data_IF_150085604503
#
_entry.id   IF_150085604503
#
_cell.length_a   1.000
_cell.length_b   1.000
_cell.length_c   1.000
_cell.angle_alpha   90.00
_cell.angle_beta   90.00
_cell.angle_gamma   90.00
#
_symmetry.space_group_name_H-M   'P 1'
#
loop_
_entity.id
_entity.type
_entity.pdbx_description
1 polymer ?
#
# COMPACT_ATOMS: atom_id res chain seq x y z
N UNK A 1 -20.93 -30.60 -2.77
CA UNK A 1 -19.88 -28.87 -3.05
C UNK A 1 -20.07 -28.57 -1.52
N UNK A 2 -19.34 -28.47 -0.79
CA UNK A 2 -19.75 -27.54 0.77
C UNK A 2 -19.85 -26.09 0.30
N UNK A 3 -20.86 -25.63 1.03
CA UNK A 3 -21.17 -24.72 1.14
C UNK A 3 -20.14 -23.71 1.59
N UNK A 4 -19.61 -22.34 0.80
CA UNK A 4 -18.73 -21.52 0.91
C UNK A 4 -19.12 -20.17 1.38
N UNK A 5 -19.61 -19.39 2.53
CA UNK A 5 -19.81 -18.35 2.84
C UNK A 5 -19.02 -17.60 3.21
N UNK A 6 -19.31 -16.10 2.14
CA UNK A 6 -18.50 -15.05 2.41
C UNK A 6 -19.12 -14.24 3.04
N UNK A 7 -18.36 -13.40 3.96
CA UNK A 7 -19.08 -12.29 5.12
C UNK A 7 -18.08 -11.72 5.63
N UNK A 8 -18.24 -10.26 6.15
CA UNK A 8 -17.61 -9.35 7.55
C UNK A 8 -17.02 -10.46 8.59
N UNK A 9 -15.74 -10.39 9.23
CA UNK A 9 -15.37 -11.37 10.25
C UNK A 9 -15.75 -10.39 11.43
N UNK A 10 -15.94 -11.10 12.42
CA UNK A 10 -16.45 -10.90 13.61
C UNK A 10 -15.06 -10.59 14.48
N UNK A 11 -15.69 -9.70 15.64
CA UNK A 11 -13.65 -9.19 16.74
C UNK A 11 -13.32 -10.23 16.92
N UNK A 12 -13.86 -11.17 17.34
CA UNK A 12 -13.12 -12.79 17.95
C UNK A 12 -12.27 -13.42 17.42
N UNK A 13 -13.03 -13.14 15.67
CA UNK A 13 -11.97 -14.05 14.73
C UNK A 13 -10.78 -13.24 14.03
N UNK A 14 -10.01 -12.31 15.04
CA UNK A 14 -8.68 -11.85 14.84
C UNK A 14 -7.74 -13.18 14.82
N UNK A 15 -7.73 -13.62 15.45
CA UNK A 15 -6.91 -15.08 15.67
C UNK A 15 -7.16 -15.80 14.32
N UNK A 16 -8.15 -16.59 14.22
CA UNK A 16 -8.57 -17.25 12.95
C UNK A 16 -8.42 -16.47 11.66
N UNK A 17 -8.23 -15.31 11.58
CA UNK A 17 -7.91 -14.35 10.72
C UNK A 17 -6.82 -14.22 10.03
N UNK A 18 -5.81 -13.99 10.98
CA UNK A 18 -4.53 -13.63 11.12
C UNK A 18 -3.77 -15.53 11.34
N UNK A 19 -4.28 -16.17 10.93
CA UNK A 19 -4.07 -17.82 11.53
C UNK A 19 -3.97 -17.93 9.60
N UNK A 20 -4.67 -17.48 8.90
CA UNK A 20 -4.99 -17.58 7.37
C UNK A 20 -4.38 -16.62 6.39
N UNK A 21 -4.18 -15.78 7.11
CA UNK A 21 -3.20 -14.08 6.86
C UNK A 21 -2.19 -15.00 6.61
N UNK A 22 -1.11 -15.52 7.61
CA UNK A 22 0.19 -15.45 7.90
C UNK A 22 0.69 -16.98 7.46
N UNK A 23 -0.02 -17.58 7.44
CA UNK A 23 -0.09 -19.06 6.35
C UNK A 23 -0.21 -18.62 5.40
N UNK A 24 -0.83 -18.30 4.18
CA UNK A 24 -1.52 -18.40 3.40
C UNK A 24 -0.27 -17.25 2.29
N UNK A 25 -0.01 -17.02 2.73
CA UNK A 25 1.38 -15.68 2.57
C UNK A 25 2.60 -16.30 1.87
N UNK A 26 2.90 -16.97 1.05
CA UNK A 26 4.06 -17.99 0.27
C UNK A 26 5.43 -17.05 0.09
N UNK A 27 5.39 -15.89 -0.14
CA UNK A 27 5.92 -14.78 -1.08
C UNK A 27 6.36 -13.45 -0.16
N UNK A 28 5.80 -13.28 1.22
CA UNK A 28 5.82 -11.89 1.66
C UNK A 28 5.76 -12.37 3.07
N UNK A 29 7.19 -11.78 3.84
CA UNK A 29 7.07 -11.29 5.51
C UNK A 29 5.60 -11.09 6.27
N UNK A 30 4.71 -12.27 6.61
CA UNK A 30 3.29 -11.19 6.82
C UNK A 30 4.02 -10.41 8.02
N UNK A 31 2.80 -9.78 8.41
CA UNK A 31 2.69 -8.41 9.46
C UNK A 31 3.24 -10.16 10.87
N UNK A 32 3.73 -8.97 11.94
CA UNK A 32 3.40 -10.45 13.45
C UNK A 32 2.02 -9.85 13.96
N UNK A 33 1.69 -11.07 14.58
CA UNK A 33 0.59 -10.81 15.33
C UNK A 33 0.27 -9.92 16.08
N UNK A 34 1.02 -9.31 16.52
CA UNK A 34 1.09 -7.68 17.44
C UNK A 34 1.11 -6.58 16.10
N UNK A 35 1.61 -6.62 15.15
CA UNK A 35 1.59 -5.76 13.78
C UNK A 35 -0.08 -5.77 13.41
N UNK A 36 -0.53 -7.11 13.24
CA UNK A 36 -1.45 -7.27 12.40
C UNK A 36 -2.66 -6.62 12.99
N UNK A 37 -3.01 -7.00 14.95
CA UNK A 37 -3.50 -6.30 15.63
C UNK A 37 -3.43 -5.21 15.79
N UNK A 38 -2.71 -4.17 16.24
CA UNK A 38 -2.45 -3.27 15.54
C UNK A 38 -3.26 -2.22 14.21
N UNK A 39 -3.09 -3.22 13.54
CA UNK A 39 -3.56 -3.12 11.62
C UNK A 39 -5.15 -2.97 12.34
N UNK A 40 -5.93 -4.40 12.54
CA UNK A 40 -7.44 -4.54 12.98
C UNK A 40 -7.63 -4.02 13.86
N UNK A 41 -7.15 -3.03 14.90
CA UNK A 41 -7.80 -2.57 15.75
C UNK A 41 -8.13 -0.79 14.92
N UNK A 42 -7.12 -0.44 14.69
CA UNK A 42 -6.80 0.85 13.80
C UNK A 42 -8.36 0.48 12.37
N UNK A 43 -8.40 -0.54 11.86
CA UNK A 43 -9.28 -0.61 10.65
C UNK A 43 -10.84 -0.79 11.43
N UNK A 44 -11.07 -1.59 12.38
CA UNK A 44 -12.26 -1.47 13.39
C UNK A 44 -12.51 0.20 14.15
N UNK A 45 -11.65 0.45 14.43
CA UNK A 45 -11.96 2.26 14.68
C UNK A 45 -12.27 3.14 13.79
N UNK A 46 -11.85 2.96 12.31
CA UNK A 46 -12.18 3.76 11.27
C UNK A 46 -13.04 2.86 10.52
N UNK A 47 -13.78 1.78 11.05
CA UNK A 47 -15.12 1.21 10.49
C UNK A 47 -14.87 0.36 9.35
N UNK A 48 -13.44 -0.02 9.05
CA UNK A 48 -13.10 -0.58 7.77
C UNK A 48 -13.14 -2.23 7.77
N UNK A 49 -12.62 -2.78 8.65
CA UNK A 49 -12.90 -3.64 9.33
C UNK A 49 -14.34 -4.35 9.10
N UNK A 50 -15.43 -3.87 9.72
CA UNK A 50 -17.04 -4.40 9.52
C UNK A 50 -17.43 -4.43 8.08
N UNK A 51 -17.12 -3.30 7.33
CA UNK A 51 -18.03 -2.89 6.10
C UNK A 51 -17.08 -3.60 5.21
N UNK A 52 -15.58 -3.36 4.85
CA UNK A 52 -14.65 -4.22 3.65
C UNK A 52 -14.31 -5.13 3.62
N UNK A 53 -13.53 -5.38 4.87
CA UNK A 53 -12.82 -7.55 5.03
C UNK A 53 -14.05 -8.23 5.03
N UNK A 54 -13.06 -9.23 4.20
CA UNK A 54 -14.19 -10.17 4.37
C UNK A 54 -13.17 -11.66 4.64
N UNK A 55 -14.25 -12.65 5.14
CA UNK A 55 -13.42 -13.83 5.50
C UNK A 55 -14.06 -14.79 5.01
N UNK A 56 -13.82 -15.95 4.03
CA UNK A 56 -14.04 -17.09 2.99
C UNK A 56 -14.70 -18.29 4.21
N UNK A 57 -15.63 -18.85 4.90
CA UNK A 57 -15.88 -20.08 5.68
C UNK A 57 -16.32 -21.21 5.21
N UNK A 58 -16.13 -22.47 6.17
CA UNK A 58 -15.98 -23.43 5.24
C UNK A 58 -16.32 -24.40 6.54
N UNK A 59 -17.48 -25.19 6.93
CA UNK A 59 -17.59 -25.85 7.51
C UNK A 59 -17.15 -25.08 9.20
N UNK A 60 -17.71 -23.67 9.58
CA UNK A 60 -17.50 -23.02 10.35
C UNK A 60 -16.02 -22.56 10.96
N UNK A 61 -15.08 -23.02 9.81
CA UNK A 61 -13.89 -22.13 9.49
C UNK A 61 -13.74 -21.27 8.54
N UNK A 62 -12.38 -20.06 9.17
CA UNK A 62 -12.35 -19.32 7.96
C UNK A 62 -10.71 -20.07 7.03
N UNK A 63 -11.52 -20.04 5.80
CA UNK A 63 -10.77 -20.81 5.06
C UNK A 63 -10.02 -19.69 4.13
N UNK A 64 -10.32 -18.32 4.13
CA UNK A 64 -9.76 -17.43 2.89
C UNK A 64 -9.91 -15.49 3.78
N UNK A 65 -9.56 -15.16 3.29
CA UNK A 65 -9.35 -13.93 3.77
C UNK A 65 -9.14 -12.45 2.96
N UNK A 66 -9.69 -11.65 2.83
CA UNK A 66 -9.60 -10.11 2.17
C UNK A 66 -9.44 -9.15 3.06
N UNK A 67 -8.37 -8.35 2.64
CA UNK A 67 -8.34 -7.02 3.57
C UNK A 67 -8.41 -5.87 2.18
N UNK A 68 -9.65 -5.25 2.51
CA UNK A 68 -9.87 -4.39 1.57
C UNK A 68 -9.68 -2.55 1.97
N UNK A 69 -9.69 -2.05 1.48
CA UNK A 69 -9.45 -0.32 1.56
C UNK A 69 -9.96 0.25 0.20
N UNK A 70 -10.46 1.78 0.72
CA UNK A 70 -10.99 2.58 -0.14
C UNK A 70 -10.57 3.83 -0.53
N UNK A 71 -9.70 3.84 -1.35
CA UNK A 71 -8.65 5.37 -1.79
C UNK A 71 -9.82 6.33 -2.44
N UNK A 72 -10.62 7.04 -1.64
CA UNK A 72 -11.78 7.83 -1.93
C UNK A 72 -10.68 9.28 -2.88
N UNK A 73 -10.25 9.69 -2.63
CA UNK A 73 -9.09 10.76 -3.55
C UNK A 73 -8.91 10.01 -5.02
N UNK A 74 -8.71 8.85 -4.96
CA UNK A 74 -8.15 8.37 -6.02
C UNK A 74 -9.21 7.87 -6.72
N UNK A 75 -10.94 7.47 -6.09
CA UNK A 75 -12.00 6.81 -6.63
C UNK A 75 -11.88 5.54 -6.99
N UNK A 76 -10.50 5.17 -6.07
CA UNK A 76 -10.41 3.80 -6.11
C UNK A 76 -10.71 2.45 -5.04
N UNK A 77 -11.29 1.24 -5.07
CA UNK A 77 -11.23 0.09 -4.27
C UNK A 77 -10.02 -0.75 -4.13
N UNK A 78 -8.97 -1.02 -3.37
CA UNK A 78 -7.90 -1.11 -3.08
C UNK A 78 -8.22 -2.80 -2.26
N UNK A 79 -7.44 -3.47 -2.88
CA UNK A 79 -7.85 -5.08 -2.22
C UNK A 79 -6.63 -5.27 -2.22
N UNK A 80 -5.90 -4.94 -0.61
CA UNK A 80 -4.53 -5.03 -0.06
C UNK A 80 -3.89 -6.41 -0.10
N UNK A 81 -4.63 -7.03 0.62
CA UNK A 81 -4.84 -8.78 0.71
C UNK A 81 -5.30 -8.98 0.25
N UNK A 82 -5.64 -10.36 -0.21
CA UNK A 82 -6.36 -11.40 -0.67
C UNK A 82 -5.35 -12.93 -0.82
N UNK A 83 -5.76 -13.88 0.62
CA UNK A 83 -5.06 -14.68 0.87
C UNK A 83 -6.44 -15.99 0.91
N UNK A 84 -6.01 -17.26 0.39
CA UNK A 84 -6.93 -18.58 0.56
C UNK A 84 -5.51 -19.37 1.05
N UNK A 85 -6.42 -20.28 2.42
CA UNK A 85 -5.70 -21.34 2.90
C UNK A 85 -4.71 -22.67 2.24
N UNK A 86 -4.16 -22.85 1.95
CA UNK A 86 -3.77 -23.76 1.26
C UNK A 86 -4.43 -25.06 0.43
N UNK A 87 -4.52 -25.66 1.71
CA UNK A 87 -5.49 -26.86 1.41
C UNK A 87 -6.52 -26.40 0.87
N UNK A 88 -7.31 -25.45 0.58
CA UNK A 88 -8.44 -25.20 0.26
C UNK A 88 -8.19 -23.97 -1.28
N UNK A 89 -7.14 -23.96 -1.77
CA UNK A 89 -6.97 -23.76 -2.88
C UNK A 89 -7.51 -24.60 -4.44
N UNK A 90 -7.69 -23.83 -5.52
CA UNK A 90 -8.00 -24.27 -6.27
C UNK A 90 -9.36 -24.83 -6.35
N UNK A 91 -10.73 -24.46 -5.48
CA UNK A 91 -11.79 -24.61 -5.26
C UNK A 91 -12.95 -23.61 -5.96
N UNK A 92 -12.44 -22.20 -6.12
CA UNK A 92 -13.16 -21.29 -6.60
C UNK A 92 -12.89 -19.89 -5.44
N UNK A 93 -13.05 -20.81 -4.30
CA UNK A 93 -12.91 -19.60 -3.01
C UNK A 93 -12.54 -18.05 -3.15
N UNK A 94 -11.41 -18.00 -3.79
CA UNK A 94 -10.31 -16.93 -3.98
C UNK A 94 -11.19 -16.22 -5.08
N UNK A 95 -11.95 -17.13 -6.08
CA UNK A 95 -12.72 -16.20 -6.95
C UNK A 95 -14.31 -15.18 -6.24
N UNK A 96 -14.75 -16.08 -5.44
CA UNK A 96 -15.83 -15.77 -4.45
C UNK A 96 -15.67 -14.83 -3.65
N UNK A 97 -14.22 -15.08 -3.28
CA UNK A 97 -14.06 -13.68 -1.78
C UNK A 97 -13.55 -12.04 -2.40
N UNK A 98 -12.50 -12.39 -3.76
CA UNK A 98 -12.63 -11.42 -4.72
C UNK A 98 -13.81 -10.42 -4.82
N UNK A 99 -14.71 -11.25 -5.36
CA UNK A 99 -15.98 -10.55 -6.41
C UNK A 99 -16.83 -10.01 -5.21
N UNK A 100 -17.50 -10.99 -3.85
CA UNK A 100 -17.53 -9.89 -2.29
C UNK A 100 -16.97 -9.13 -2.14
N UNK A 101 -15.21 -8.90 -2.52
CA UNK A 101 -14.76 -7.59 -1.74
C UNK A 101 -15.09 -6.69 -2.66
N UNK A 102 -15.31 -6.60 -3.98
CA UNK A 102 -15.42 -5.69 -5.15
C UNK A 102 -16.84 -5.23 -4.64
N UNK A 103 -17.61 -5.96 -4.47
CA UNK A 103 -19.49 -5.75 -3.44
C UNK A 103 -19.30 -4.70 -2.52
N UNK A 104 -18.01 -5.11 -1.53
CA UNK A 104 -18.28 -4.09 -0.28
C UNK A 104 -17.30 -2.83 -0.89
N UNK A 105 -17.11 -2.69 -1.63
CA UNK A 105 -15.80 -1.75 -2.07
C UNK A 105 -16.98 -0.63 -2.82
N UNK A 106 -18.03 -1.20 -3.49
CA UNK A 106 -18.93 -0.31 -4.45
C UNK A 106 -19.93 -0.16 -3.22
N UNK A 107 -20.29 -0.80 -2.23
CA UNK A 107 -21.23 -0.64 -1.24
C UNK A 107 -21.03 0.54 -0.35
N UNK A 108 -19.34 0.63 -0.05
CA UNK A 108 -18.91 1.48 0.49
C UNK A 108 -18.57 3.11 -0.03
N UNK A 109 -18.60 3.05 -1.55
CA UNK A 109 -18.45 3.99 -2.38
C UNK A 109 -18.81 3.39 -3.70
N UNK A 110 -20.02 4.02 -4.36
CA UNK A 110 -20.60 3.56 -5.70
C UNK A 110 -19.82 4.58 -6.58
N UNK A 111 -19.38 5.28 -6.17
CA UNK A 111 -18.54 6.36 -7.31
C UNK A 111 -17.63 5.80 -7.56
N UNK A 112 -16.78 5.01 -7.06
CA UNK A 112 -15.14 4.33 -7.50
C UNK A 112 -15.10 4.23 -8.95
N UNK A 113 -14.13 3.92 -9.59
CA UNK A 113 -13.86 4.11 -10.76
C UNK A 113 -12.78 2.62 -11.50
N UNK A 114 -11.92 2.50 -10.36
CA UNK A 114 -11.84 1.04 -10.69
C UNK A 114 -11.27 0.54 -8.97
N UNK A 115 -10.98 -0.97 -9.35
CA UNK A 115 -10.53 -1.86 -8.35
C UNK A 115 -9.02 -1.79 -8.74
N UNK A 116 -8.46 -1.99 -7.45
CA UNK A 116 -6.77 -2.06 -7.43
C UNK A 116 -6.21 -3.49 -7.34
N UNK A 117 -5.39 -4.08 -6.63
CA UNK A 117 -4.92 -5.17 -6.66
C UNK A 117 -3.23 -5.20 -6.85
N UNK A 118 -2.27 -5.60 -5.48
CA UNK A 118 -0.87 -5.78 -6.05
C UNK A 118 -0.84 -7.18 -5.82
N UNK A 119 0.40 -7.40 -6.69
CA UNK A 119 0.37 -8.91 -7.23
C UNK A 119 1.86 -9.39 -7.09
N UNK A 120 2.38 -9.83 -6.35
CA UNK A 120 3.71 -10.19 -5.74
C UNK A 120 4.14 -10.84 -7.32
N UNK A 121 5.71 -10.76 -7.60
CA UNK A 121 5.94 -11.46 -8.45
C UNK A 121 6.27 -12.83 -7.95
N UNK A 122 6.70 -12.76 -6.83
CA UNK A 122 7.24 -14.22 -7.19
C UNK A 122 5.92 -15.43 -6.36
N UNK A 123 4.42 -14.49 -6.64
CA UNK A 123 3.44 -15.54 -6.66
C UNK A 123 2.88 -15.81 -7.81
N UNK A 124 3.69 -16.52 -9.06
CA UNK A 124 3.11 -16.30 -10.56
C UNK A 124 1.93 -16.84 -11.09
N UNK A 125 1.32 -17.71 -10.03
CA UNK A 125 0.01 -18.25 -10.00
C UNK A 125 -1.23 -17.10 -9.72
N UNK A 126 -0.67 -15.80 -8.87
CA UNK A 126 -2.05 -14.95 -8.87
C UNK A 126 -1.76 -14.07 -10.07
N UNK A 127 -1.11 -13.93 -11.01
CA UNK A 127 -1.28 -12.85 -12.19
C UNK A 127 -2.42 -13.64 -12.90
N UNK A 128 -2.35 -14.89 -13.42
CA UNK A 128 -3.25 -15.07 -14.33
C UNK A 128 -4.81 -15.67 -13.68
N UNK A 129 -4.57 -15.54 -12.24
CA UNK A 129 -5.87 -15.11 -11.51
C UNK A 129 -6.43 -13.80 -11.61
N UNK A 130 -6.02 -13.11 -11.54
CA UNK A 130 -6.67 -11.75 -12.13
C UNK A 130 -6.89 -11.02 -12.80
N UNK A 131 -6.29 -11.53 -13.93
CA UNK A 131 -6.19 -11.31 -15.74
C UNK A 131 -7.58 -11.82 -16.12
N UNK A 132 -8.01 -13.28 -15.10
CA UNK A 132 -9.33 -14.06 -15.62
C UNK A 132 -10.60 -13.36 -15.25
N UNK A 133 -10.04 -12.71 -13.87
CA UNK A 133 -10.87 -11.55 -13.40
C UNK A 133 -11.24 -10.41 -13.98
N UNK A 134 -10.47 -10.05 -14.99
CA UNK A 134 -10.93 -8.74 -15.86
C UNK A 134 -9.59 -7.47 -15.18
N UNK A 135 -9.01 -7.77 -14.73
CA UNK A 135 -7.17 -6.94 -13.98
C UNK A 135 -6.65 -7.17 -15.11
N UNK A 136 -6.23 -6.06 -15.76
CA UNK A 136 -4.96 -5.62 -16.39
C UNK A 136 -4.25 -5.31 -15.34
N UNK A 137 -2.59 -5.55 -15.88
CA UNK A 137 -1.38 -5.24 -15.25
C UNK A 137 -1.05 -3.58 -16.10
N UNK A 138 -0.95 -2.41 -14.62
CA UNK A 138 -0.52 -1.60 -15.56
C UNK A 138 0.82 -1.12 -15.24
N UNK A 139 1.97 -1.44 -14.21
CA UNK A 139 3.28 -1.36 -14.06
C UNK A 139 3.85 -2.39 -12.94
N UNK A 140 5.09 -2.36 -12.69
CA UNK A 140 6.31 -2.87 -12.04
C UNK A 140 6.17 -1.86 -10.64
N UNK A 141 6.36 -2.48 -9.64
CA UNK A 141 6.45 -1.45 -8.39
C UNK A 141 7.58 -2.27 -7.62
N UNK A 142 8.65 -1.80 -7.40
CA UNK A 142 9.93 -2.05 -6.75
C UNK A 142 10.18 -1.50 -5.17
N UNK A 143 10.36 -2.91 -4.57
CA UNK A 143 10.85 -2.54 -3.40
C UNK A 143 12.50 -2.29 -3.53
N UNK A 144 12.95 -1.40 -2.72
CA UNK A 144 14.04 -0.96 -2.63
C UNK A 144 14.78 -0.68 -1.05
N UNK A 145 15.56 -1.61 -0.52
CA UNK A 145 16.20 -1.22 0.80
C UNK A 145 17.12 -0.81 0.77
N UNK A 146 17.99 0.31 1.74
CA UNK A 146 19.25 0.80 1.29
C UNK A 146 19.33 1.37 3.11
N UNK A 147 20.99 1.87 3.01
CA UNK A 147 20.83 3.01 4.15
C UNK A 147 20.26 3.86 4.20
N UNK A 148 20.05 4.59 5.25
CA UNK A 148 19.23 5.90 5.50
C UNK A 148 20.15 7.23 4.80
N UNK A 149 21.17 6.94 4.14
CA UNK A 149 22.42 7.89 4.11
C UNK A 149 21.78 8.91 2.48
N UNK A 150 22.34 10.10 2.64
CA UNK A 150 22.42 10.71 1.41
C UNK A 150 23.41 11.43 0.94
N UNK A 151 23.97 11.26 -0.51
CA UNK A 151 25.08 12.07 -0.75
C UNK A 151 25.14 13.55 -0.84
N UNK A 152 23.69 13.68 -1.10
CA UNK A 152 23.55 15.66 -1.97
C UNK A 152 23.96 16.18 -0.48
N UNK A 153 24.53 16.87 -0.49
CA UNK A 153 25.77 17.99 0.78
C UNK A 153 23.80 19.87 0.78
N UNK A 154 24.37 19.94 -0.78
CA UNK A 154 23.40 21.27 -1.00
C UNK A 154 21.73 21.29 -1.25
N UNK A 155 21.09 21.86 -0.74
CA UNK A 155 20.00 21.90 -0.79
C UNK A 155 19.06 22.87 -1.21
N UNK A 156 18.32 23.05 -2.51
CA UNK A 156 17.66 24.30 -3.33
C UNK A 156 16.14 23.59 -2.30
N UNK A 157 16.04 23.10 -1.17
CA UNK A 157 14.51 22.37 -0.87
C UNK A 157 14.72 22.80 0.81
N UNK A 158 13.61 23.84 0.90
CA UNK A 158 13.13 23.64 2.45
C UNK A 158 11.81 22.56 2.90
N UNK A 159 12.80 22.27 4.11
CA UNK A 159 11.51 20.90 4.60
C UNK A 159 11.32 21.37 5.40
N UNK A 160 10.14 21.20 5.63
CA UNK A 160 9.15 21.76 6.69
C UNK A 160 7.86 20.21 7.14
N UNK A 161 7.58 20.16 8.35
CA UNK A 161 6.59 19.27 8.76
C UNK A 161 5.35 19.69 7.70
N UNK A 162 4.35 19.35 7.55
CA UNK A 162 3.38 19.17 6.54
C UNK A 162 2.13 19.87 7.86
N UNK A 163 1.32 20.73 7.03
CA UNK A 163 -0.05 20.92 7.76
C UNK A 163 -1.27 20.23 7.20
N UNK A 164 -2.33 20.09 8.03
CA UNK A 164 -3.85 19.76 6.95
C UNK A 164 -4.42 20.88 5.99
N UNK A 165 -3.61 22.15 5.44
CA UNK A 165 -3.80 22.91 4.81
C UNK A 165 -2.64 22.74 3.62
N UNK A 166 -1.84 22.06 3.74
CA UNK A 166 -1.23 21.27 2.52
C UNK A 166 -1.80 20.68 1.71
N UNK A 167 -2.85 19.58 2.05
CA UNK A 167 -3.34 18.13 1.22
C UNK A 167 -3.90 18.69 0.39
N UNK A 168 -4.61 19.81 -0.33
CA UNK A 168 -5.09 20.52 -1.95
C UNK A 168 -3.72 20.49 -2.25
N UNK A 169 -2.52 21.02 -2.31
CA UNK A 169 -1.57 21.00 -2.91
C UNK A 169 -0.77 19.58 -3.26
N UNK A 170 -1.05 18.71 -1.78
CA UNK A 170 0.01 17.27 -2.51
C UNK A 170 -0.96 16.53 -3.12
N UNK A 171 -2.12 16.42 -3.11
CA UNK A 171 -2.64 15.43 -4.20
C UNK A 171 -2.86 16.11 -5.26
N UNK A 172 -2.14 17.30 -6.09
CA UNK A 172 -2.02 17.60 -7.23
C UNK A 172 -0.58 17.51 -7.24
N UNK A 173 0.62 17.10 -6.41
CA UNK A 173 1.67 16.33 -7.01
C UNK A 173 1.80 15.44 -7.73
N UNK A 174 2.21 15.25 -8.53
CA UNK A 174 2.64 14.08 -9.50
C UNK A 174 2.79 12.63 -9.27
N UNK A 175 2.10 11.67 -9.51
CA UNK A 175 1.50 10.66 -8.80
C UNK A 175 2.96 9.54 -8.88
N UNK A 176 2.69 9.53 -7.72
CA UNK A 176 2.51 7.52 -7.56
C UNK A 176 3.74 7.18 -7.93
N UNK A 177 4.74 7.17 -7.24
CA UNK A 177 6.16 6.27 -7.20
C UNK A 177 5.60 5.00 -6.09
N UNK A 178 4.45 5.10 -5.91
CA UNK A 178 3.44 3.80 -5.06
C UNK A 178 2.24 4.05 -5.22
N UNK A 179 0.98 3.14 -5.63
CA UNK A 179 -0.30 3.53 -5.40
C UNK A 179 -0.93 3.79 -4.28
N UNK A 180 -2.20 4.84 -4.07
CA UNK A 180 -2.29 4.61 -2.96
C UNK A 180 -1.84 6.10 -1.93
N UNK A 181 -0.83 6.48 -1.97
CA UNK A 181 0.02 7.18 -0.90
C UNK A 181 -0.32 8.29 -1.27
N UNK A 182 -1.24 8.91 -1.87
CA UNK A 182 -1.63 10.14 -2.09
C UNK A 182 -3.41 10.16 -1.44
N UNK A 183 -3.89 9.45 -1.43
CA UNK A 183 -5.20 9.15 -0.79
C UNK A 183 -5.54 10.48 0.79
N UNK A 184 -6.33 11.15 0.45
CA UNK A 184 -6.01 12.15 1.51
C UNK A 184 -6.67 11.77 3.07
N UNK A 185 -6.94 10.92 3.34
CA UNK A 185 -7.40 9.82 5.10
C UNK A 185 -5.73 9.45 5.26
N UNK A 186 -4.89 8.75 3.77
CA UNK A 186 -3.63 8.48 4.60
C UNK A 186 -2.82 9.82 5.24
N UNK A 187 -2.69 11.08 3.72
CA UNK A 187 -2.64 12.21 4.06
C UNK A 187 -2.62 13.00 5.89
N UNK A 188 -3.86 12.74 5.93
CA UNK A 188 -4.56 13.22 6.88
C UNK A 188 -3.94 12.54 8.31
N UNK A 189 -3.69 11.33 8.30
CA UNK A 189 -3.44 10.39 9.11
C UNK A 189 -2.15 10.98 9.55
N UNK A 190 -0.71 10.92 8.61
CA UNK A 190 0.26 11.12 8.98
C UNK A 190 0.71 12.40 9.02
N UNK A 191 -0.24 13.32 8.46
CA UNK A 191 0.32 15.03 9.49
C UNK A 191 0.18 14.77 10.79
N UNK A 192 -1.20 14.52 10.99
CA UNK A 192 -1.67 14.71 12.41
C UNK A 192 -1.02 13.68 13.03
N UNK A 193 0.13 12.55 12.81
CA UNK A 193 1.05 11.94 13.81
C UNK A 193 2.66 12.25 13.22
N UNK A 194 2.40 13.72 12.68
CA UNK A 194 3.96 14.57 12.34
C UNK A 194 5.15 13.73 11.39
N UNK A 195 4.40 13.01 10.72
CA UNK A 195 4.99 11.93 9.93
C UNK A 195 5.03 11.95 8.38
N UNK A 196 4.94 13.48 8.18
CA UNK A 196 4.41 14.11 6.91
C UNK A 196 5.40 15.38 7.04
N UNK A 197 6.15 15.33 5.67
CA UNK A 197 7.09 16.87 5.69
C UNK A 197 6.65 16.96 3.69
N UNK A 198 6.27 18.43 3.94
CA UNK A 198 6.10 19.33 2.73
C UNK A 198 7.59 19.56 2.45
N UNK A 199 7.83 19.81 0.52
CA UNK A 199 8.86 19.86 0.40
C UNK A 199 8.84 21.23 -0.17
N UNK A 200 9.42 22.64 -0.35
CA UNK A 200 9.46 23.65 -1.05
C UNK A 200 10.91 24.08 -1.82
N UNK A 201 10.75 24.63 -2.91
CA UNK A 201 11.55 25.30 -3.37
C UNK A 201 12.45 26.52 -3.08
N UNK A 202 13.17 26.40 -2.31
CA UNK A 202 13.91 27.89 -1.36
C UNK A 202 13.74 29.00 -2.41
N UNK A 203 13.45 29.19 -3.72
CA UNK A 203 13.45 30.37 -4.36
C UNK A 203 12.41 30.58 -4.73
N UNK A 204 11.32 30.11 -4.95
CA UNK A 204 10.15 30.15 -5.15
C UNK A 204 9.35 29.89 -4.39
N UNK A 205 9.47 29.43 -3.11
CA UNK A 205 7.93 28.79 -2.26
C UNK A 205 7.45 27.75 -2.51
N UNK A 206 6.96 27.63 -3.98
CA UNK A 206 6.77 26.13 -4.62
C UNK A 206 6.92 24.87 -4.07
N UNK A 207 5.78 24.24 -3.43
CA UNK A 207 5.81 22.95 -3.46
C UNK A 207 5.59 22.00 -4.22
N UNK A 208 7.08 21.13 -4.19
CA UNK A 208 7.69 20.93 -5.20
C UNK A 208 8.14 19.03 -4.79
N UNK A 209 7.45 18.66 -3.98
CA UNK A 209 7.54 17.05 -2.86
C UNK A 209 6.91 17.32 -1.40
N UNK A 210 6.59 16.03 -0.99
CA UNK A 210 6.19 15.36 -0.04
C UNK A 210 6.69 14.21 0.24
N UNK A 211 6.90 14.01 1.75
CA UNK A 211 7.44 12.53 2.02
C UNK A 211 6.38 12.17 3.04
N UNK A 212 6.17 10.82 3.21
CA UNK A 212 5.41 10.46 3.99
C UNK A 212 6.68 9.08 4.98
N UNK A 213 6.70 9.41 6.35
CA UNK A 213 7.75 8.66 7.16
C UNK A 213 7.06 7.16 7.96
N UNK A 214 6.83 5.98 7.79
CA UNK A 214 6.32 5.06 8.47
C UNK A 214 7.58 3.95 9.32
N UNK A 215 7.23 4.22 10.79
CA UNK A 215 8.43 3.44 10.87
C UNK A 215 7.57 2.02 11.24
N UNK A 216 8.73 1.04 10.14
CA UNK A 216 8.66 -0.32 10.45
C UNK A 216 8.66 -0.98 11.78
N UNK A 217 7.72 -0.87 12.63
CA UNK A 217 7.75 -1.69 14.13
C UNK A 217 8.55 -2.86 14.14
N UNK A 218 8.38 -3.90 12.54
CA UNK A 218 8.98 -4.93 12.69
C UNK A 218 10.49 -4.98 12.25
N UNK A 219 11.04 -3.96 11.72
CA UNK A 219 12.54 -4.06 11.42
C UNK A 219 12.47 -2.76 11.97
N UNK A 220 13.01 -2.53 13.29
CA UNK A 220 12.88 -1.52 14.00
C UNK A 220 14.21 -0.34 13.85
N UNK A 221 14.87 -0.79 12.68
CA UNK A 221 15.80 -0.12 12.21
C UNK A 221 15.49 0.67 10.69
N UNK A 222 14.73 0.63 11.00
CA UNK A 222 13.93 0.44 9.07
C UNK A 222 12.79 1.76 9.11
N UNK A 223 13.05 2.63 8.28
CA UNK A 223 11.67 3.36 7.49
C UNK A 223 10.87 3.01 6.44
N UNK A 224 9.86 3.18 6.04
CA UNK A 224 8.98 3.02 5.13
C UNK A 224 8.94 4.33 4.63
N UNK A 225 9.87 4.75 3.55
CA UNK A 225 9.40 6.09 2.90
C UNK A 225 8.20 6.31 1.51
N UNK A 226 7.15 6.85 2.37
CA UNK A 226 6.04 7.14 0.67
C UNK A 226 6.59 8.45 -0.03
N UNK A 227 6.94 9.14 -1.09
CA UNK A 227 7.02 10.00 -1.42
C UNK A 227 6.18 10.00 -2.57
N UNK A 228 6.02 12.15 -3.37
CA UNK A 228 5.11 12.27 -4.61
C UNK A 228 6.16 14.05 -4.67
N UNK A 229 6.42 14.29 -5.90
CA UNK A 229 6.87 15.42 -5.94
C UNK A 229 6.67 16.08 -7.67
N UNK A 230 6.96 17.03 -7.81
CA UNK A 230 6.81 17.77 -8.97
C UNK A 230 7.99 17.21 -9.98
N UNK A 231 7.39 17.24 -11.44
CA UNK A 231 8.51 17.10 -12.76
C UNK A 231 9.89 17.22 -12.34
N UNK A 232 10.94 17.27 -12.36
CA UNK A 232 12.38 17.40 -12.68
C UNK A 232 12.78 17.81 -10.73
N UNK A 233 12.04 17.15 -9.80
CA UNK A 233 12.23 17.33 -8.34
C UNK A 233 12.04 15.87 -7.63
N UNK A 234 11.99 14.85 -8.32
CA UNK A 234 12.68 13.39 -7.96
C UNK A 234 13.54 13.22 -7.41
N UNK A 235 14.62 13.21 -7.50
CA UNK A 235 16.02 13.40 -6.93
C UNK A 235 16.52 13.97 -5.67
N UNK A 236 15.92 15.06 -5.93
CA UNK A 236 16.44 16.19 -4.42
C UNK A 236 14.91 15.42 -3.40
N UNK A 237 13.93 16.06 -3.94
CA UNK A 237 12.59 15.28 -2.83
C UNK A 237 13.21 13.60 -2.28
N UNK A 238 14.03 12.50 -3.25
CA UNK A 238 14.43 11.30 -2.34
C UNK A 238 15.06 11.69 -1.22
N UNK A 239 16.34 12.33 -1.32
CA UNK A 239 17.75 12.81 -0.78
C UNK A 239 17.42 13.54 0.64
N UNK A 240 16.30 14.31 -0.10
CA UNK A 240 15.31 15.48 1.38
C UNK A 240 14.75 14.28 2.28
N UNK A 241 14.18 13.27 1.60
CA UNK A 241 13.61 12.73 2.52
C UNK A 241 14.84 11.71 3.54
N UNK A 242 15.82 10.89 2.89
CA UNK A 242 16.35 10.51 3.14
C UNK A 242 17.10 10.91 4.75
N UNK A 243 17.38 12.25 4.31
CA UNK A 243 17.97 13.31 5.77
C UNK A 243 16.71 13.38 6.97
N UNK A 244 15.20 13.24 6.93
CA UNK A 244 14.66 13.13 7.60
C UNK A 244 14.42 11.68 8.45
N UNK A 245 14.94 10.73 7.82
CA UNK A 245 15.09 9.27 8.58
C UNK A 245 15.97 9.24 9.77
N UNK A 246 15.51 9.17 10.63
CA UNK A 246 16.15 8.57 12.35
C UNK A 246 16.42 7.17 12.49
N UNK A 247 16.18 6.13 11.57
CA UNK A 247 16.55 4.85 11.56
C UNK A 247 17.92 4.74 10.42
N UNK A 248 18.39 3.33 10.60
CA UNK A 248 19.50 2.86 9.70
C UNK A 248 19.39 3.00 8.39
N UNK A 249 18.17 2.47 7.93
CA UNK A 249 17.69 1.42 7.10
C UNK A 249 16.83 2.80 6.39
N UNK A 250 16.47 3.01 5.28
CA UNK A 250 15.38 3.13 4.55
C UNK A 250 14.58 2.56 3.25
N UNK A 251 13.86 2.03 3.19
CA UNK A 251 12.25 1.59 2.19
C UNK A 251 11.45 2.19 1.96
N UNK A 252 11.94 1.76 0.33
CA UNK A 252 10.99 2.68 -0.99
C UNK A 252 9.78 1.60 -1.75
N UNK A 253 9.20 2.33 -1.90
CA UNK A 253 8.16 1.39 -3.05
C UNK A 253 8.27 2.28 -4.53
N UNK A 254 8.70 1.94 -5.90
CA UNK A 254 8.75 3.00 -6.68
C UNK A 254 8.53 2.04 -7.86
N UNK A 255 7.53 2.83 -8.74
CA UNK A 255 7.01 2.30 -10.23
C UNK A 255 8.34 2.31 -10.95
N UNK A 256 8.40 0.86 -11.82
CA UNK A 256 9.47 1.06 -12.93
C UNK A 256 9.83 2.22 -13.74
N UNK A 257 8.45 3.00 -13.92
CA UNK A 257 9.21 3.82 -14.66
C UNK A 257 9.54 5.28 -14.67
N UNK A 258 10.37 5.74 -13.30
CA UNK A 258 10.57 5.99 -12.22
C UNK A 258 12.15 6.27 -12.69
N UNK A 259 12.43 5.86 -14.16
CA UNK A 259 14.18 5.29 -14.33
C UNK A 259 14.82 6.05 -13.47
N UNK A 260 14.73 7.37 -13.83
CA UNK A 260 16.07 8.30 -13.13
C UNK A 260 16.40 8.52 -11.45
N UNK A 261 15.15 7.75 -10.99
CA UNK A 261 14.62 7.49 -9.65
C UNK A 261 15.47 6.14 -9.28
N UNK A 262 15.16 5.32 -9.76
CA UNK A 262 15.65 4.11 -9.68
C UNK A 262 17.29 4.10 -10.17
N UNK A 263 17.47 4.27 -11.31
CA UNK A 263 19.17 4.33 -11.42
C UNK A 263 20.11 5.24 -10.31
N UNK A 264 19.26 6.63 -9.66
CA UNK A 264 19.95 6.72 -8.65
C UNK A 264 19.79 6.26 -6.94
N UNK A 265 19.12 5.50 -6.84
CA UNK A 265 18.55 4.64 -5.55
C UNK A 265 19.94 3.81 -5.84
N UNK A 266 19.79 3.05 -7.01
CA UNK A 266 20.98 1.91 -7.21
C UNK A 266 22.51 2.54 -6.82
N UNK A 267 22.75 3.76 -7.50
CA UNK A 267 23.61 4.51 -7.35
C UNK A 267 24.34 4.76 -5.74
N UNK A 268 23.07 4.95 -4.92
CA UNK A 268 22.82 4.78 -3.73
C UNK A 268 23.42 3.85 -2.81
N UNK A 269 23.65 2.79 -3.62
CA UNK A 269 23.78 1.49 -2.91
C UNK A 269 22.85 0.93 -2.53
N UNK A 270 21.27 1.41 -2.39
CA UNK A 270 20.11 0.54 -2.57
C UNK A 270 20.17 -0.79 -3.51
N UNK A 271 19.20 -1.78 -3.43
CA UNK A 271 18.75 -2.93 -3.49
C UNK A 271 17.37 -3.22 -3.17
N UNK A 272 17.23 -3.97 -4.56
CA UNK A 272 15.98 -4.47 -5.03
C UNK A 272 15.76 -6.18 -4.30
N UNK A 273 14.72 -5.85 -3.48
CA UNK A 273 14.34 -6.74 -2.72
C UNK A 273 13.32 -7.64 -2.38
N UNK A 274 12.16 -6.86 -3.73
CA UNK A 274 10.99 -7.22 -3.94
C UNK A 274 10.58 -6.70 -5.24
N UNK A 275 9.40 -7.19 -5.97
CA UNK A 275 8.78 -6.23 -6.96
C UNK A 275 7.46 -7.20 -6.93
N UNK A 276 5.92 -6.62 -7.12
CA UNK A 276 4.95 -6.48 -7.18
C UNK A 276 4.37 -5.82 -8.47
N UNK A 277 3.78 -6.41 -9.31
CA UNK A 277 2.45 -6.23 -10.20
C UNK A 277 1.53 -5.06 -9.57
N UNK A 278 1.14 -4.15 -10.28
CA UNK A 278 -0.04 -3.28 -9.93
C UNK A 278 -0.67 -3.64 -11.21
N UNK A 279 -1.89 -4.56 -10.57
CA UNK A 279 -3.24 -4.80 -11.15
C UNK A 279 -4.20 -4.41 -10.99
N UNK A 280 -5.26 -3.62 -12.56
CA UNK A 280 -6.29 -2.59 -12.30
C UNK A 280 -7.54 -3.08 -13.20
N UNK A 281 -8.75 -3.19 -12.81
CA UNK A 281 -9.98 -3.44 -13.18
C UNK A 281 -10.73 -2.28 -13.11
N UNK A 282 -11.29 -1.54 -14.23
CA UNK A 282 -12.34 -0.90 -14.30
C UNK A 282 -13.29 -0.95 -13.75
N UNK A 283 -14.38 -0.15 -12.74
CA UNK A 283 -15.73 -0.50 -12.75
C UNK A 283 -16.58 0.09 -13.88
N UNK A 284 -17.47 -1.35 -13.78
CA UNK A 284 -18.25 -0.85 -15.23
C UNK A 284 -19.31 -0.06 -14.49
N UNK A 285 -20.27 1.25 -15.58
CA UNK A 285 -20.73 2.01 -15.34
C UNK A 285 -22.06 1.00 -15.43
#
# INVERSE_FOLDING_TARGET
MTETVVRPPTLEERSSFYEVYGTGMPSVDPLTFDGFSRWWNRSKVQGDLPNLWRVAVVKDKIVGVAINAVLDSLGWGAIWELVVDKDWRNKGIGTILLQESEQALLKRNPNLTHFVIGVKLRNPRAIPFVERLGYGIQSLVLRLDGEATSTLKERNLEVNIARLDDIPTLLHLNPDTYWGHRDHKMLEYSIRGGNCYVMRETSSHMVVGFVRLEYDQEQQDSTVISFSYRDGYGIEVVDAALNEVSTKNAIFWVQDRHEDILDHFYAEGFQRVEAELLARKRVRS
#
